data_IF_678036108431
#
_entry.id   IF_678036108431
#
_cell.length_a   1.000
_cell.length_b   1.000
_cell.length_c   1.000
_cell.angle_alpha   90.00
_cell.angle_beta   90.00
_cell.angle_gamma   90.00
#
_symmetry.space_group_name_H-M   'P 1'
#
loop_
_entity.id
_entity.type
_entity.pdbx_description
1 polymer ?
#
# COMPACT_ATOMS: atom_id res chain seq x y z
N UNK A 1 23.52 22.71 11.34
CA UNK A 1 22.99 21.76 10.41
C UNK A 1 23.16 20.54 11.59
N UNK A 2 23.96 20.04 12.33
CA UNK A 2 23.72 18.88 13.45
C UNK A 2 22.79 19.29 14.43
N UNK A 3 22.16 20.51 15.25
CA UNK A 3 20.97 20.63 15.69
C UNK A 3 19.77 20.39 15.00
N UNK A 4 19.68 20.54 13.73
CA UNK A 4 18.49 20.29 12.41
C UNK A 4 18.71 18.80 12.69
N UNK A 5 19.20 17.61 12.49
CA UNK A 5 19.27 16.68 12.18
C UNK A 5 18.81 15.65 13.67
N UNK A 6 19.59 16.19 14.72
CA UNK A 6 19.22 15.87 16.11
C UNK A 6 17.60 15.82 16.33
N UNK A 7 17.51 17.38 16.09
CA UNK A 7 15.83 17.44 16.44
C UNK A 7 14.82 16.59 15.62
N UNK A 8 15.14 16.52 14.48
CA UNK A 8 14.13 15.57 13.27
C UNK A 8 14.48 13.91 14.11
N UNK A 9 15.79 13.69 14.11
CA UNK A 9 15.73 12.19 14.89
C UNK A 9 15.01 12.38 15.96
N UNK A 10 15.09 12.97 17.07
CA UNK A 10 14.02 12.66 18.04
C UNK A 10 12.64 12.73 17.69
N UNK A 11 12.25 13.70 17.33
CA UNK A 11 10.66 14.03 16.45
C UNK A 11 10.44 12.65 16.11
N UNK A 12 11.23 12.43 14.97
CA UNK A 12 10.81 10.52 14.26
C UNK A 12 11.03 9.13 15.09
N UNK A 13 11.47 9.31 16.34
CA UNK A 13 11.53 8.66 17.21
C UNK A 13 10.58 8.27 18.12
N UNK A 14 10.15 9.68 18.26
CA UNK A 14 8.76 9.97 19.32
C UNK A 14 7.77 9.54 18.86
N UNK A 15 7.53 9.96 17.51
CA UNK A 15 6.26 9.40 16.89
C UNK A 15 6.28 8.31 16.44
N UNK A 16 7.49 7.36 16.06
CA UNK A 16 7.18 6.02 15.59
C UNK A 16 6.71 5.22 16.91
N UNK A 17 7.70 5.67 18.07
CA UNK A 17 7.04 4.57 19.32
C UNK A 17 5.66 5.13 20.02
N UNK A 18 5.18 6.55 19.49
CA UNK A 18 3.88 6.76 19.60
C UNK A 18 2.92 6.16 18.93
N UNK A 19 3.36 5.95 17.58
CA UNK A 19 2.30 5.33 16.48
C UNK A 19 2.45 3.76 17.05
N UNK A 20 3.50 3.19 17.76
CA UNK A 20 3.35 1.77 17.77
C UNK A 20 2.62 1.49 19.04
N UNK A 21 2.67 2.62 19.79
CA UNK A 21 1.74 2.15 21.56
C UNK A 21 0.46 2.58 20.98
N UNK A 22 -0.37 3.57 20.31
CA UNK A 22 -1.58 3.54 20.02
C UNK A 22 -1.66 2.37 19.24
N UNK A 23 -1.35 2.02 18.26
CA UNK A 23 -1.61 0.37 16.88
C UNK A 23 -1.75 -0.73 18.32
N UNK A 24 -0.58 -0.54 19.21
CA UNK A 24 -0.74 -1.66 20.05
C UNK A 24 -1.77 -1.91 21.32
N UNK A 25 -2.16 -0.46 21.53
CA UNK A 25 -3.11 -0.41 22.28
C UNK A 25 -4.62 -0.66 21.57
N UNK A 26 -4.65 -0.25 20.11
CA UNK A 26 -5.95 -0.84 19.44
C UNK A 26 -6.05 -2.22 19.10
N UNK A 27 -4.87 -2.51 18.72
CA UNK A 27 -4.96 -4.17 18.64
C UNK A 27 -5.68 -4.87 19.97
N UNK A 28 -5.48 -4.35 21.42
CA UNK A 28 -5.63 -5.07 22.35
C UNK A 28 -7.46 -4.99 22.82
N UNK A 29 -7.77 -3.51 22.38
CA UNK A 29 -9.39 -3.03 22.56
C UNK A 29 -10.22 -3.92 21.75
N UNK A 30 -9.81 -4.87 20.45
CA UNK A 30 -10.32 -5.60 19.86
C UNK A 30 -11.02 -6.95 20.42
N UNK A 31 -11.68 -7.97 19.96
CA UNK A 31 -11.80 -8.96 20.40
C UNK A 31 -10.06 -9.87 20.49
N UNK A 32 -11.30 -11.31 21.75
CA UNK A 32 -9.66 -11.40 22.57
C UNK A 32 -9.16 -12.33 20.16
N UNK A 33 -7.65 -11.87 20.35
CA UNK A 33 -7.00 -12.87 19.00
C UNK A 33 -7.08 -14.32 19.06
N UNK A 34 -7.78 -14.63 20.30
CA UNK A 34 -7.64 -16.54 20.37
C UNK A 34 -9.28 -16.79 20.07
N UNK A 35 -10.19 -16.31 19.59
CA UNK A 35 -11.31 -16.66 19.31
C UNK A 35 -11.04 -17.19 17.41
N UNK A 36 -10.09 -16.79 17.22
CA UNK A 36 -10.12 -17.21 15.38
C UNK A 36 -9.76 -18.94 15.82
N UNK A 37 -9.44 -19.41 16.69
CA UNK A 37 -8.96 -20.62 16.65
C UNK A 37 -10.21 -21.20 17.72
N UNK A 38 -11.42 -20.90 18.05
CA UNK A 38 -12.79 -21.03 18.03
C UNK A 38 -13.42 -21.71 17.26
N UNK A 39 -13.23 -20.55 16.52
CA UNK A 39 -14.16 -20.63 14.94
C UNK A 39 -13.76 -21.59 13.74
N UNK A 40 -12.59 -22.15 14.06
CA UNK A 40 -12.23 -22.60 12.68
C UNK A 40 -12.37 -24.46 13.12
N UNK A 41 -12.08 -24.81 14.77
CA UNK A 41 -12.71 -26.07 15.14
C UNK A 41 -14.31 -26.34 15.25
N UNK A 42 -14.82 -27.46 14.31
CA UNK A 42 -16.05 -27.82 14.86
C UNK A 42 -16.22 -28.28 16.09
N UNK A 43 -15.38 -28.41 16.76
CA UNK A 43 -15.48 -29.81 18.80
C UNK A 43 -15.19 -28.80 19.35
N UNK A 44 -14.92 -27.45 19.25
CA UNK A 44 -14.76 -26.21 20.34
C UNK A 44 -13.02 -26.68 21.06
N UNK A 45 -12.75 -25.65 21.29
CA UNK A 45 -10.98 -25.70 21.69
C UNK A 45 -11.80 -26.02 23.12
N UNK A 46 -11.36 -26.68 24.44
CA UNK A 46 -11.32 -26.97 25.67
C UNK A 46 -10.75 -24.94 26.05
N UNK A 47 -10.98 -24.94 27.43
CA UNK A 47 -10.87 -23.89 28.17
C UNK A 47 -9.29 -23.87 28.50
N UNK A 48 -8.99 -25.05 29.08
CA UNK A 48 -7.39 -25.29 29.12
C UNK A 48 -6.56 -25.37 28.01
N UNK A 49 -6.65 -25.27 27.02
CA UNK A 49 -6.43 -24.95 25.88
C UNK A 49 -6.16 -23.72 25.46
N UNK A 50 -7.09 -23.00 25.45
CA UNK A 50 -6.98 -21.19 25.39
C UNK A 50 -6.11 -20.73 26.44
N UNK A 51 -6.29 -21.24 27.77
CA UNK A 51 -5.46 -20.66 28.79
C UNK A 51 -3.95 -20.82 28.27
N UNK A 52 -3.91 -22.23 28.23
CA UNK A 52 -2.30 -22.43 27.71
C UNK A 52 -1.59 -21.42 26.15
N UNK A 53 -2.99 -21.32 25.48
CA UNK A 53 -2.16 -20.51 24.20
C UNK A 53 -1.95 -19.04 24.82
N UNK A 54 -2.76 -18.02 26.07
CA UNK A 54 -3.04 -17.11 26.67
C UNK A 54 -1.58 -16.69 27.27
N UNK A 55 -1.63 -17.65 27.62
CA UNK A 55 -0.03 -17.69 28.65
C UNK A 55 1.21 -17.93 27.98
N UNK A 56 0.66 -18.72 26.67
CA UNK A 56 2.30 -18.80 25.50
C UNK A 56 2.25 -17.08 25.00
N UNK A 57 1.40 -16.90 24.41
CA UNK A 57 1.43 -15.38 23.55
C UNK A 57 1.75 -14.44 24.31
N UNK A 58 1.74 -14.50 25.74
CA UNK A 58 1.84 -13.88 26.91
C UNK A 58 0.51 -12.73 27.07
N UNK A 59 -0.68 -13.36 26.97
CA UNK A 59 -1.94 -12.24 26.69
C UNK A 59 -2.51 -11.91 28.29
N UNK A 60 -2.18 -12.89 28.86
CA UNK A 60 -2.43 -12.75 30.50
C UNK A 60 -1.92 -12.09 31.10
N UNK A 61 -0.61 -10.90 30.77
CA UNK A 61 -0.43 -9.84 31.52
C UNK A 61 -0.55 -8.83 31.32
N UNK A 62 -0.31 -7.61 32.03
CA UNK A 62 -0.44 -6.16 31.97
C UNK A 62 -0.41 -5.86 30.88
N UNK A 63 -0.84 -4.81 29.99
CA UNK A 63 -1.16 -4.38 29.29
C UNK A 63 1.03 -3.71 28.83
N UNK A 64 1.23 -3.13 29.35
CA UNK A 64 2.29 -2.25 29.59
C UNK A 64 3.49 -3.35 29.72
N UNK A 65 3.33 -4.63 30.16
CA UNK A 65 4.18 -5.35 30.01
C UNK A 65 4.17 -6.05 28.84
N UNK A 66 3.23 -6.51 28.45
CA UNK A 66 3.05 -6.97 27.29
C UNK A 66 3.52 -6.24 25.69
N UNK A 67 3.82 -4.67 25.98
CA UNK A 67 4.22 -3.67 24.63
C UNK A 67 5.23 -3.67 24.71
N UNK A 68 6.01 -3.31 25.74
CA UNK A 68 7.69 -3.30 26.41
C UNK A 68 8.59 -4.92 26.16
N UNK A 69 7.61 -5.99 26.10
CA UNK A 69 8.34 -7.18 25.79
C UNK A 69 8.03 -6.88 23.98
N UNK A 70 6.88 -6.97 23.60
CA UNK A 70 6.93 -6.50 22.13
C UNK A 70 7.99 -5.69 21.59
N UNK A 71 8.39 -4.40 21.97
CA UNK A 71 8.92 -3.64 21.99
C UNK A 71 10.35 -4.23 22.19
N UNK A 72 10.89 -4.74 23.05
CA UNK A 72 12.15 -5.86 22.84
C UNK A 72 12.50 -6.53 21.85
N UNK A 73 11.45 -7.57 21.81
CA UNK A 73 11.57 -8.33 20.39
C UNK A 73 11.82 -7.67 19.13
N UNK A 74 10.97 -6.52 18.89
CA UNK A 74 11.05 -6.21 17.22
C UNK A 74 12.03 -5.07 17.29
N UNK A 75 12.71 -4.92 18.59
CA UNK A 75 13.93 -4.18 18.31
C UNK A 75 15.65 -5.36 18.14
N UNK A 76 15.37 -6.19 18.26
CA UNK A 76 16.16 -7.39 17.84
C UNK A 76 16.03 -8.30 16.89
N UNK A 77 14.87 -7.77 15.84
CA UNK A 77 14.19 -8.52 14.70
C UNK A 77 13.49 -9.51 14.83
N UNK A 78 12.73 -9.49 16.11
CA UNK A 78 11.86 -10.49 16.17
C UNK A 78 10.39 -9.96 16.34
N UNK A 79 9.92 -10.31 14.92
CA UNK A 79 8.43 -9.83 14.90
C UNK A 79 7.47 -10.81 15.00
N UNK A 80 7.96 -11.96 16.33
CA UNK A 80 6.89 -12.99 16.63
C UNK A 80 6.45 -14.03 15.23
N UNK A 81 5.37 -14.31 16.30
CA UNK A 81 4.81 -15.40 14.79
C UNK A 81 3.27 -14.68 14.74
N UNK A 82 2.57 -15.24 13.64
CA UNK A 82 1.13 -14.47 13.48
C UNK A 82 0.32 -15.75 13.82
N UNK A 83 -0.63 -15.10 14.71
CA UNK A 83 -1.58 -16.42 15.30
C UNK A 83 -2.50 -16.81 14.18
N UNK A 84 -2.87 -16.04 13.30
CA UNK A 84 -3.68 -16.24 12.10
C UNK A 84 -3.14 -16.92 10.91
N UNK A 85 -1.70 -16.87 11.06
CA UNK A 85 -0.97 -18.24 9.99
C UNK A 85 0.07 -19.02 10.18
N UNK A 86 0.03 -18.71 11.69
CA UNK A 86 0.87 -19.82 12.48
C UNK A 86 2.56 -19.66 12.40
N UNK A 87 2.74 -19.15 11.20
CA UNK A 87 3.89 -18.93 10.75
C UNK A 87 4.65 -17.64 11.18
N UNK A 88 6.00 -17.67 11.44
CA UNK A 88 6.91 -16.10 11.90
C UNK A 88 6.71 -14.88 10.85
N UNK A 89 6.46 -13.99 11.28
CA UNK A 89 5.98 -12.82 10.61
C UNK A 89 7.13 -11.80 9.58
N UNK A 90 8.31 -12.25 10.03
CA UNK A 90 9.35 -11.74 9.16
C UNK A 90 9.20 -12.56 7.79
N UNK A 91 9.03 -14.06 7.74
CA UNK A 91 8.77 -14.91 7.00
C UNK A 91 7.83 -14.75 6.02
N UNK A 92 6.68 -14.59 7.09
CA UNK A 92 5.18 -13.47 5.80
C UNK A 92 5.99 -12.48 4.82
N UNK A 93 6.34 -11.45 5.77
CA UNK A 93 7.15 -10.52 4.93
C UNK A 93 7.81 -10.51 4.06
N UNK A 94 9.11 -11.15 4.57
CA UNK A 94 9.82 -11.67 2.81
C UNK A 94 9.46 -12.37 1.87
N UNK A 95 8.20 -13.19 1.83
CA UNK A 95 7.48 -13.57 0.90
C UNK A 95 6.64 -13.29 0.14
N UNK A 96 5.98 -11.69 0.68
CA UNK A 96 5.09 -10.83 0.07
C UNK A 96 5.74 -9.49 -0.18
N UNK A 97 6.87 -9.32 0.27
CA UNK A 97 7.13 -8.10 0.09
C UNK A 97 7.44 -7.32 -1.24
N UNK A 98 8.53 -8.72 -2.08
CA UNK A 98 8.68 -8.73 -3.35
C UNK A 98 7.97 -8.55 -4.52
N UNK A 99 6.57 -9.38 -4.34
CA UNK A 99 5.37 -8.84 -5.55
C UNK A 99 4.81 -7.26 -4.87
N UNK A 100 5.10 -7.22 -3.43
CA UNK A 100 4.52 -5.83 -3.53
C UNK A 100 5.07 -4.43 -3.90
N UNK A 101 6.42 -4.68 -4.08
CA UNK A 101 7.48 -3.44 -4.34
C UNK A 101 7.36 -3.54 -5.90
N UNK A 102 7.62 -5.32 -6.67
CA UNK A 102 7.07 -5.41 -7.74
C UNK A 102 6.03 -4.36 -8.19
N UNK A 103 4.62 -4.85 -7.86
CA UNK A 103 3.54 -3.87 -7.89
C UNK A 103 3.49 -2.12 -8.23
N UNK A 104 3.96 -2.11 -7.18
CA UNK A 104 4.20 -0.34 -6.53
C UNK A 104 5.52 0.49 -7.82
N UNK A 105 6.05 -0.50 -7.83
CA UNK A 105 6.97 -0.08 -9.14
C UNK A 105 6.29 0.31 -10.36
N UNK A 106 5.63 -1.00 -10.71
CA UNK A 106 4.76 -0.78 -12.55
C UNK A 106 4.20 0.05 -12.18
N UNK A 107 3.40 0.61 -11.01
CA UNK A 107 2.64 1.10 -10.97
C UNK A 107 3.00 2.46 -10.79
N UNK A 108 4.00 3.13 -9.76
CA UNK A 108 4.34 4.12 -9.91
C UNK A 108 4.73 4.37 -11.65
N UNK A 109 5.49 3.63 -12.19
CA UNK A 109 6.19 3.84 -13.77
C UNK A 109 5.04 4.35 -14.79
N UNK A 110 3.57 3.58 -14.61
CA UNK A 110 2.72 3.58 -15.34
C UNK A 110 1.66 4.79 -14.83
N UNK A 111 1.80 5.52 -13.91
CA UNK A 111 1.52 6.80 -13.49
C UNK A 111 2.18 7.87 -13.98
N UNK A 112 3.67 7.84 -13.18
CA UNK A 112 4.84 8.98 -13.19
C UNK A 112 5.33 9.02 -15.02
N UNK A 113 5.23 8.32 -15.98
CA UNK A 113 5.59 8.85 -17.35
C UNK A 113 4.71 9.56 -17.95
N UNK A 114 3.61 9.11 -18.01
CA UNK A 114 2.54 9.30 -18.98
C UNK A 114 1.66 10.80 -18.44
N UNK A 115 1.72 10.51 -16.44
CA UNK A 115 1.32 11.83 -16.34
C UNK A 115 1.95 13.33 -15.90
N UNK A 116 3.49 12.93 -16.42
CA UNK A 116 4.44 14.21 -16.68
C UNK A 116 4.36 14.43 -17.76
N UNK A 117 3.77 13.48 -18.70
CA UNK A 117 4.30 13.34 -20.23
C UNK A 117 3.14 14.39 -20.55
N UNK A 118 2.18 14.01 -20.15
CA UNK A 118 0.98 14.70 -20.82
C UNK A 118 0.80 16.47 -19.98
N UNK A 119 0.76 16.09 -18.79
CA UNK A 119 1.23 17.84 -17.70
C UNK A 119 2.00 18.13 -18.72
N UNK A 120 3.44 18.46 -19.15
CA UNK A 120 3.87 19.19 -19.69
C UNK A 120 3.26 19.75 -21.40
N UNK A 121 2.81 18.29 -22.20
CA UNK A 121 1.87 18.89 -23.46
C UNK A 121 0.98 19.65 -22.76
N UNK A 122 0.44 19.38 -22.09
CA UNK A 122 -0.96 20.38 -21.53
C UNK A 122 -0.72 21.67 -21.04
N UNK A 123 0.56 22.28 -20.51
CA UNK A 123 1.01 23.08 -20.24
C UNK A 123 2.22 24.00 -21.74
N UNK A 124 2.33 23.25 -22.37
CA UNK A 124 3.24 23.46 -23.31
C UNK A 124 1.83 24.42 -24.61
N UNK A 125 0.89 23.29 -24.68
CA UNK A 125 -0.43 23.64 -25.64
C UNK A 125 -1.59 24.54 -25.01
N UNK A 126 -1.41 25.30 -24.18
CA UNK A 126 -2.02 25.92 -23.33
C UNK A 126 -3.16 26.00 -24.06
N UNK A 127 -4.54 26.13 -23.40
CA UNK A 127 -6.04 26.63 -24.38
C UNK A 127 -6.17 25.80 -26.15
N UNK A 128 -5.60 25.08 -26.35
CA UNK A 128 -5.72 24.16 -27.04
C UNK A 128 -6.78 22.63 -26.88
N UNK A 129 -7.25 22.54 -28.08
CA UNK A 129 -8.27 20.67 -27.70
C UNK A 129 -7.74 19.81 -26.77
N UNK A 130 -5.89 19.71 -26.89
CA UNK A 130 -5.16 19.00 -25.96
C UNK A 130 -4.79 19.54 -24.52
N UNK A 131 -5.18 20.32 -24.25
CA UNK A 131 -5.25 21.06 -23.11
C UNK A 131 -6.61 20.86 -22.46
N UNK A 132 -7.36 20.82 -23.07
CA UNK A 132 -9.11 20.46 -22.32
C UNK A 132 -9.17 18.97 -22.24
N UNK A 133 -8.58 18.04 -22.91
CA UNK A 133 -8.81 16.61 -23.67
C UNK A 133 -7.82 16.46 -21.89
N UNK A 134 -6.45 16.60 -22.22
CA UNK A 134 -5.85 16.44 -20.49
C UNK A 134 -6.07 16.76 -19.55
N UNK A 135 -7.09 17.88 -19.49
CA UNK A 135 -7.51 18.47 -17.96
C UNK A 135 -8.99 17.26 -17.80
N UNK A 136 -9.19 16.98 -19.21
CA UNK A 136 -10.91 16.37 -18.49
C UNK A 136 -10.48 14.94 -18.50
N UNK A 137 -9.35 14.49 -18.76
CA UNK A 137 -8.88 13.70 -18.39
C UNK A 137 -8.19 13.31 -16.86
N UNK A 138 -7.56 14.30 -16.59
CA UNK A 138 -6.95 14.02 -15.23
C UNK A 138 -8.58 14.38 -14.20
N UNK A 139 -9.82 15.04 -14.62
CA UNK A 139 -10.95 15.20 -13.85
C UNK A 139 -11.36 13.72 -13.70
N UNK A 140 -11.57 12.80 -14.43
CA UNK A 140 -11.95 11.78 -14.58
C UNK A 140 -11.39 10.83 -13.27
N UNK A 141 -9.57 11.15 -13.75
CA UNK A 141 -8.90 10.44 -13.09
C UNK A 141 -9.03 10.33 -11.45
N UNK A 142 -9.62 11.35 -10.73
CA UNK A 142 -9.35 11.96 -9.65
C UNK A 142 -10.49 11.11 -8.95
N UNK A 143 -12.11 11.85 -10.11
CA UNK A 143 -13.39 11.77 -9.95
C UNK A 143 -13.61 10.17 -9.71
N UNK A 144 -12.98 9.20 -10.00
CA UNK A 144 -13.38 7.80 -10.41
C UNK A 144 -12.41 6.90 -9.25
N UNK A 145 -13.69 6.50 -8.21
CA UNK A 145 -13.62 5.43 -7.23
C UNK A 145 -12.53 4.14 -7.35
N UNK A 146 -11.41 4.06 -6.94
CA UNK A 146 -10.43 2.68 -7.44
C UNK A 146 -11.19 1.47 -7.75
N UNK A 147 -12.19 1.23 -6.55
CA UNK A 147 -12.51 0.27 -6.36
C UNK A 147 -13.51 0.00 -7.74
N UNK A 148 -14.06 0.68 -8.00
CA UNK A 148 -15.29 1.04 -9.46
C UNK A 148 -14.25 0.58 -10.65
N UNK A 149 -13.30 1.14 -11.26
CA UNK A 149 -12.29 0.90 -11.55
C UNK A 149 -11.76 -0.54 -11.80
N UNK A 150 -11.80 -0.97 -10.22
CA UNK A 150 -10.93 -2.41 -10.52
C UNK A 150 -12.10 -3.28 -11.20
N UNK A 151 -13.16 -3.25 -10.61
CA UNK A 151 -14.32 -3.85 -10.84
C UNK A 151 -14.69 -3.72 -12.38
N UNK A 152 -14.37 -2.44 -13.14
CA UNK A 152 -14.67 -2.56 -14.54
C UNK A 152 -13.75 -3.43 -15.06
N UNK A 153 -12.73 -2.91 -14.82
CA UNK A 153 -11.38 -3.60 -15.74
C UNK A 153 -11.68 -4.99 -15.49
N UNK A 154 -12.37 -5.43 -14.22
CA UNK A 154 -11.99 -7.08 -14.31
C UNK A 154 -12.88 -7.44 -15.24
N UNK A 155 -14.01 -7.15 -15.39
CA UNK A 155 -15.31 -7.24 -16.37
C UNK A 155 -15.21 -6.96 -17.80
N UNK A 156 -14.63 -5.84 -18.42
CA UNK A 156 -13.91 -5.60 -19.06
C UNK A 156 -12.88 -6.51 -20.17
N UNK A 157 -12.06 -6.19 -19.27
CA UNK A 157 -10.61 -7.09 -19.98
C UNK A 157 -10.50 -8.46 -19.84
N UNK A 158 -10.89 -8.63 -18.24
CA UNK A 158 -10.43 -9.37 -18.12
C UNK A 158 -11.44 -10.82 -18.34
N UNK A 159 -12.89 -10.94 -18.19
CA UNK A 159 -13.64 -11.63 -18.31
C UNK A 159 -14.60 -11.31 -20.02
N UNK A 160 -15.19 -10.12 -20.27
CA UNK A 160 -15.45 -10.03 -21.30
C UNK A 160 -14.39 -10.02 -22.54
N UNK A 161 -13.26 -9.38 -23.04
CA UNK A 161 -12.14 -9.76 -23.56
C UNK A 161 -11.25 -10.41 -23.52
N UNK A 162 -10.75 -11.38 -22.45
CA UNK A 162 -10.09 -12.37 -22.04
C UNK A 162 -8.80 -11.80 -22.63
N UNK A 163 -7.72 -10.43 -22.84
CA UNK A 163 -6.93 -10.06 -22.93
C UNK A 163 -6.01 -10.11 -22.42
N UNK A 164 -6.32 -10.23 -20.63
CA UNK A 164 -5.38 -10.11 -19.35
C UNK A 164 -6.30 -11.18 -18.13
N UNK A 165 -5.49 -11.95 -17.44
CA UNK A 165 -5.95 -12.23 -16.41
C UNK A 165 -6.31 -11.70 -15.05
N UNK A 166 -7.88 -12.11 -14.24
CA UNK A 166 -7.90 -11.26 -13.23
C UNK A 166 -6.79 -11.48 -12.38
N UNK A 167 -6.94 -10.60 -11.49
CA UNK A 167 -5.56 -9.95 -10.63
C UNK A 167 -5.19 -11.25 -9.79
N UNK A 168 -5.06 -12.82 -9.52
CA UNK A 168 -4.55 -13.77 -9.08
C UNK A 168 -3.06 -14.17 -9.28
N UNK A 169 -2.61 -14.64 -8.24
CA UNK A 169 -1.16 -14.86 -8.40
C UNK A 169 -0.85 -15.98 -9.66
N UNK A 170 0.04 -15.67 -10.12
CA UNK A 170 0.95 -16.57 -11.17
C UNK A 170 0.87 -17.89 -10.48
N UNK A 171 0.95 -18.98 -10.64
CA UNK A 171 1.52 -20.15 -10.34
C UNK A 171 3.51 -19.67 -10.60
N UNK A 172 4.13 -20.67 -9.84
CA UNK A 172 5.29 -20.10 -9.87
C UNK A 172 6.43 -20.87 -10.68
N UNK A 173 5.45 -21.86 -11.87
CA UNK A 173 6.31 -22.30 -12.74
C UNK A 173 5.90 -21.79 -13.91
N UNK A 174 4.86 -20.62 -14.56
CA UNK A 174 4.72 -19.83 -15.59
C UNK A 174 5.75 -19.16 -15.94
N UNK A 175 5.80 -18.80 -17.45
CA UNK A 175 6.98 -18.10 -18.22
C UNK A 175 6.91 -16.60 -18.07
N UNK A 176 7.67 -15.87 -17.41
CA UNK A 176 8.07 -14.51 -16.91
C UNK A 176 6.64 -13.74 -18.16
N UNK A 177 6.64 -13.93 -18.52
CA UNK A 177 5.24 -12.95 -19.45
C UNK A 177 4.23 -13.02 -19.45
N UNK A 178 3.77 -14.33 -18.65
CA UNK A 178 2.69 -14.45 -18.09
C UNK A 178 2.51 -14.17 -16.71
N UNK A 179 3.72 -14.23 -15.84
CA UNK A 179 3.33 -13.06 -14.79
C UNK A 179 3.44 -12.20 -14.63
N UNK A 180 3.91 -11.53 -15.34
CA UNK A 180 3.68 -10.07 -15.97
C UNK A 180 2.80 -9.99 -16.11
N UNK A 181 1.80 -9.94 -16.73
CA UNK A 181 0.26 -10.09 -17.35
C UNK A 181 -0.68 -10.02 -16.25
N UNK A 182 -0.12 -10.63 -14.90
CA UNK A 182 -0.91 -10.50 -13.47
C UNK A 182 -0.80 -9.35 -13.19
N UNK A 183 0.04 -8.35 -12.99
CA UNK A 183 0.59 -7.76 -12.63
C UNK A 183 -0.11 -6.06 -13.03
N UNK A 184 -0.25 -6.30 -14.41
CA UNK A 184 -0.98 -5.50 -15.40
C UNK A 184 -2.50 -4.41 -15.27
N UNK A 185 -3.35 -5.49 -14.76
CA UNK A 185 -4.68 -4.86 -14.05
C UNK A 185 -4.50 -4.15 -12.87
N UNK A 186 -4.24 -4.84 -11.70
CA UNK A 186 -4.11 -4.10 -10.77
C UNK A 186 -3.11 -2.82 -10.33
N UNK A 187 -1.97 -3.35 -11.25
CA UNK A 187 -0.88 -1.19 -11.42
C UNK A 187 -1.32 -0.66 -12.23
N UNK A 188 -2.27 -0.60 -13.43
CA UNK A 188 -3.13 0.36 -14.28
C UNK A 188 -4.13 1.02 -13.24
N UNK A 189 -5.17 0.23 -12.26
CA UNK A 189 -5.74 0.34 -11.20
C UNK A 189 -5.03 1.22 -10.31
N UNK A 190 -4.01 0.92 -9.75
CA UNK A 190 -3.33 1.51 -8.64
C UNK A 190 -2.35 2.92 -9.16
N UNK A 191 -2.22 2.98 -10.50
CA UNK A 191 -1.46 3.86 -10.97
C UNK A 191 -2.58 4.82 -11.67
N UNK A 192 -4.05 4.99 -11.57
CA UNK A 192 -5.01 5.84 -12.28
C UNK A 192 -4.97 7.08 -11.37
N UNK A 193 -5.05 6.87 -10.32
CA UNK A 193 -5.10 8.24 -9.24
C UNK A 193 -4.04 9.40 -9.14
N UNK A 194 -3.08 8.14 -9.20
CA UNK A 194 -1.84 9.23 -9.33
C UNK A 194 -1.22 9.60 -10.81
N UNK A 195 -1.61 8.70 -11.41
CA UNK A 195 -0.97 9.41 -12.74
C UNK A 195 -2.17 10.55 -13.23
N UNK A 196 -3.38 11.11 -12.71
CA UNK A 196 -4.45 12.20 -12.62
C UNK A 196 -3.69 13.11 -12.12
N UNK A 197 -3.03 13.01 -10.79
CA UNK A 197 -2.55 13.79 -9.84
C UNK A 197 -1.19 14.59 -10.67
N UNK A 198 0.00 13.44 -10.97
CA UNK A 198 0.81 13.93 -11.53
C UNK A 198 0.36 14.88 -12.82
N UNK A 199 -0.27 14.74 -13.24
CA UNK A 199 -0.92 15.50 -15.19
C UNK A 199 -1.26 16.92 -14.58
N UNK A 200 -1.79 17.10 -12.84
CA UNK A 200 -1.94 18.02 -13.25
C UNK A 200 -1.31 18.97 -12.46
N UNK A 201 -0.48 18.44 -11.31
CA UNK A 201 0.44 18.86 -10.71
C UNK A 201 1.78 19.50 -11.28
N UNK A 202 2.28 18.54 -12.36
CA UNK A 202 3.14 19.02 -13.65
C UNK A 202 2.61 20.18 -14.22
N UNK A 203 1.83 20.38 -14.92
CA UNK A 203 0.99 20.99 -15.47
C UNK A 203 0.95 22.38 -15.20
N UNK A 204 0.55 22.75 -13.75
CA UNK A 204 0.24 23.88 -12.94
C UNK A 204 1.42 24.14 -12.79
N UNK A 205 2.83 23.31 -12.06
CA UNK A 205 3.90 23.45 -11.81
C UNK A 205 4.56 24.42 -13.21
N UNK A 206 4.65 23.83 -14.23
CA UNK A 206 4.88 24.34 -16.01
C UNK A 206 4.22 25.60 -15.93
N UNK A 207 2.95 25.69 -15.71
CA UNK A 207 2.50 26.83 -16.38
C UNK A 207 3.25 28.41 -15.13
N UNK A 208 3.65 28.25 -13.79
CA UNK A 208 3.96 28.84 -13.16
C UNK A 208 5.39 29.11 -13.53
N UNK A 209 6.28 28.25 -14.40
CA UNK A 209 7.41 29.05 -14.33
C UNK A 209 7.26 29.08 -15.50
N UNK A 210 6.81 29.18 -16.71
CA UNK A 210 6.35 29.36 -18.08
C UNK A 210 5.81 31.03 -18.11
N UNK A 211 5.15 31.06 -17.06
CA UNK A 211 4.70 32.49 -16.73
C UNK A 211 5.61 33.43 -15.95
N UNK A 212 6.74 32.73 -15.30
CA UNK A 212 7.44 34.06 -14.58
C UNK A 212 8.56 35.00 -15.70
N UNK A 213 9.14 35.91 -14.83
CA UNK A 213 9.47 36.64 -15.66
C UNK A 213 10.73 36.39 -16.23
N UNK A 214 11.56 35.13 -15.78
CA UNK A 214 12.88 34.58 -15.86
C UNK A 214 12.64 34.28 -17.21
N UNK A 215 11.68 32.99 -17.93
CA UNK A 215 11.40 32.65 -18.85
C UNK A 215 11.06 33.42 -20.32
N UNK A 216 10.17 34.66 -19.86
CA UNK A 216 10.18 35.55 -20.55
C UNK A 216 11.25 36.75 -21.19
N UNK A 217 12.10 36.65 -20.74
CA UNK A 217 13.35 37.64 -20.84
C UNK A 217 14.27 36.64 -21.80
#
# INVERSE_FOLDING_TARGET
MQKFFIRRLIFAILTLWSITFVVFGLSRMGPDPLLIYVRDDSYGISEETLDKLRTKWGLDRPFHIQYLRWMAAITRGDFGESIAAQRPVTKIIAERLPATLQLAMIAWILASIPGVGLGVLSAVKRGSMWDYFTRTLALIGQATPSFWLAILMILLVAVRLEWLPPATKAASTESFMTQASYFVLPAMVLGFDPWATYLRLTRSSMLEVLDSEFVKL
#
